data_IF_596782193432
#
_entry.id   IF_596782193432
#
_cell.length_a   1.000
_cell.length_b   1.000
_cell.length_c   1.000
_cell.angle_alpha   90.00
_cell.angle_beta   90.00
_cell.angle_gamma   90.00
#
_symmetry.space_group_name_H-M   'P 1'
#
loop_
_entity.id
_entity.type
_entity.pdbx_description
1 polymer ?
#
# COMPACT_ATOMS: atom_id res chain seq x y z
N UNK A 1 -5.25 -10.71 -10.09
CA UNK A 1 -6.73 -10.85 -9.28
C UNK A 1 -6.67 -9.38 -9.17
N UNK A 2 -6.73 -8.55 -7.92
CA UNK A 2 -6.90 -6.83 -7.89
C UNK A 2 -6.54 -6.16 -8.74
N UNK A 3 -5.69 -6.29 -9.67
CA UNK A 3 -4.84 -5.45 -10.49
C UNK A 3 -5.91 -5.70 -11.75
N UNK A 4 -5.79 -6.75 -11.70
CA UNK A 4 -6.78 -7.34 -13.63
C UNK A 4 -8.42 -6.70 -13.27
N UNK A 5 -8.79 -6.78 -12.26
CA UNK A 5 -10.37 -6.40 -12.08
C UNK A 5 -10.58 -4.95 -11.41
N UNK A 6 -9.94 -4.07 -11.81
CA UNK A 6 -10.23 -2.65 -11.27
C UNK A 6 -10.79 -2.07 -12.72
N UNK A 7 -11.92 -1.50 -12.39
CA UNK A 7 -13.21 -0.60 -12.96
C UNK A 7 -12.31 -0.70 -14.48
N UNK A 8 -11.12 -0.05 -14.37
CA UNK A 8 -10.47 0.36 -15.83
C UNK A 8 -9.87 -0.82 -16.57
N UNK A 9 -9.60 -1.68 -15.88
CA UNK A 9 -8.61 -2.96 -16.11
C UNK A 9 -9.65 -4.23 -16.54
N UNK A 10 -11.00 -3.88 -16.42
CA UNK A 10 -11.54 -5.03 -16.47
C UNK A 10 -11.98 -5.62 -17.39
N UNK A 11 -12.39 -4.55 -18.50
CA UNK A 11 -12.83 -4.68 -19.79
C UNK A 11 -11.24 -5.61 -20.63
N UNK A 12 -10.13 -5.17 -21.10
CA UNK A 12 -9.09 -5.93 -21.15
C UNK A 12 -8.63 -7.02 -20.93
N UNK A 13 -8.75 -7.42 -19.11
CA UNK A 13 -8.45 -9.25 -18.52
C UNK A 13 -9.83 -9.25 -18.98
N UNK A 14 -10.93 -8.73 -19.36
CA UNK A 14 -12.34 -10.03 -19.68
C UNK A 14 -12.34 -10.62 -21.00
N UNK A 15 -12.04 -9.75 -21.96
CA UNK A 15 -11.65 -9.98 -23.47
C UNK A 15 -10.29 -11.17 -23.58
N UNK A 16 -9.48 -11.36 -22.57
CA UNK A 16 -8.72 -12.11 -22.89
C UNK A 16 -9.19 -13.53 -21.62
N UNK A 17 -10.24 -13.69 -20.87
CA UNK A 17 -10.83 -14.83 -20.41
C UNK A 17 -11.02 -16.07 -21.04
N UNK A 18 -9.94 -17.04 -20.76
CA UNK A 18 -10.20 -18.69 -21.41
C UNK A 18 -11.43 -18.96 -21.01
N UNK A 19 -12.20 -20.16 -21.22
CA UNK A 19 -13.11 -20.78 -20.78
C UNK A 19 -13.39 -21.22 -19.65
N UNK A 20 -11.83 -21.89 -18.73
CA UNK A 20 -11.60 -22.06 -17.83
C UNK A 20 -11.36 -21.09 -16.70
N UNK A 21 -11.52 -19.34 -16.68
CA UNK A 21 -12.41 -18.62 -16.01
C UNK A 21 -12.87 -18.69 -14.91
N UNK A 22 -13.08 -18.84 -13.57
CA UNK A 22 -14.07 -18.61 -12.49
C UNK A 22 -15.20 -17.44 -13.15
N UNK A 23 -16.26 -17.86 -13.21
CA UNK A 23 -18.07 -17.21 -13.39
C UNK A 23 -17.72 -15.61 -13.08
N UNK A 24 -18.19 -14.75 -13.54
CA UNK A 24 -18.48 -13.35 -13.33
C UNK A 24 -18.65 -12.86 -11.84
N UNK A 25 -19.79 -13.67 -11.14
CA UNK A 25 -20.31 -13.61 -9.65
C UNK A 25 -19.41 -13.89 -8.53
N UNK A 26 -18.56 -14.90 -8.70
CA UNK A 26 -17.29 -15.60 -7.71
C UNK A 26 -15.89 -14.25 -8.09
N UNK A 27 -15.84 -13.71 -9.25
CA UNK A 27 -14.75 -12.81 -9.54
C UNK A 27 -15.31 -11.26 -8.76
N UNK A 28 -16.57 -10.87 -8.97
CA UNK A 28 -17.08 -9.97 -8.72
C UNK A 28 -17.04 -10.01 -6.64
N UNK A 29 -17.50 -11.20 -6.25
CA UNK A 29 -17.28 -11.21 -5.27
C UNK A 29 -16.20 -11.21 -4.17
N UNK A 30 -15.14 -11.98 -4.95
CA UNK A 30 -13.91 -12.28 -4.76
C UNK A 30 -12.96 -10.40 -4.25
N UNK A 31 -13.73 -9.74 -5.62
CA UNK A 31 -12.83 -8.13 -5.73
C UNK A 31 -13.09 -7.99 -4.81
N UNK A 32 -14.95 -7.50 -4.82
CA UNK A 32 -15.34 -6.98 -3.13
C UNK A 32 -15.17 -7.23 -1.84
N UNK A 33 -14.29 -8.69 -1.48
CA UNK A 33 -14.00 -9.25 -0.18
C UNK A 33 -12.39 -8.53 -0.13
N UNK A 34 -11.95 -8.87 -1.05
CA UNK A 34 -10.38 -8.25 -1.13
C UNK A 34 -10.33 -6.61 -0.62
N UNK A 35 -11.13 -5.94 -1.79
CA UNK A 35 -11.63 -4.46 -1.44
C UNK A 35 -12.04 -3.86 -0.20
N UNK A 36 -12.89 -5.12 0.61
CA UNK A 36 -13.34 -4.46 2.31
C UNK A 36 -12.38 -5.03 3.01
N UNK A 37 -11.76 -6.00 2.98
CA UNK A 37 -10.08 -6.54 3.41
C UNK A 37 -9.17 -5.60 3.39
N UNK A 38 -9.12 -4.91 1.88
CA UNK A 38 -8.25 -3.73 2.17
C UNK A 38 -8.68 -2.78 3.05
N UNK A 39 -9.48 -2.32 2.48
CA UNK A 39 -10.36 -0.81 3.75
C UNK A 39 -10.07 -0.78 5.19
N UNK A 40 -10.65 -2.46 5.22
CA UNK A 40 -10.69 -2.93 7.05
C UNK A 40 -8.84 -2.98 7.58
N UNK A 41 -8.18 -3.47 6.61
CA UNK A 41 -6.79 -3.23 7.01
C UNK A 41 -6.52 -1.56 6.90
N UNK A 42 -6.50 -0.73 6.66
CA UNK A 42 -6.25 0.72 6.19
C UNK A 42 -6.87 1.28 7.50
N UNK A 43 -8.21 0.96 7.49
CA UNK A 43 -8.87 2.04 8.44
C UNK A 43 -8.29 1.62 9.69
N UNK A 44 -8.11 0.19 10.31
CA UNK A 44 -8.29 -0.58 11.84
C UNK A 44 -6.59 -0.54 11.90
N UNK A 45 -5.83 -0.55 11.00
CA UNK A 45 -4.45 -0.52 11.68
C UNK A 45 -3.37 0.63 11.12
N UNK A 46 -4.21 1.51 10.29
CA UNK A 46 -3.58 2.43 10.07
C UNK A 46 -2.17 2.39 9.71
N UNK A 47 -1.37 1.86 9.48
CA UNK A 47 -0.03 0.96 9.58
C UNK A 47 1.02 1.87 8.56
N UNK A 48 1.75 2.55 10.07
CA UNK A 48 2.75 3.26 9.45
C UNK A 48 4.11 2.13 9.49
N UNK A 49 4.22 1.28 9.84
CA UNK A 49 5.52 0.43 9.95
C UNK A 49 6.06 0.45 8.67
N UNK A 50 7.38 -0.09 8.67
CA UNK A 50 7.86 -0.39 7.56
C UNK A 50 7.73 -2.05 7.01
N UNK A 51 7.70 -2.12 6.16
CA UNK A 51 7.50 -3.69 5.49
C UNK A 51 9.17 -4.03 4.37
N UNK A 52 10.03 -4.49 5.87
CA UNK A 52 11.47 -4.02 5.35
C UNK A 52 11.35 -5.61 3.87
N UNK A 53 12.21 -5.76 3.24
CA UNK A 53 12.84 -7.22 2.62
C UNK A 53 14.23 -7.52 3.32
N UNK A 54 14.11 -9.03 3.42
CA UNK A 54 14.78 -9.63 3.85
C UNK A 54 15.09 -10.75 2.87
N UNK A 55 16.83 -11.13 2.59
CA UNK A 55 17.40 -12.11 2.48
C UNK A 55 17.42 -13.57 2.80
N UNK A 56 16.09 -14.84 2.77
CA UNK A 56 15.92 -15.91 3.78
C UNK A 56 17.43 -17.11 3.28
N UNK A 57 18.00 -16.71 2.25
CA UNK A 57 19.53 -17.11 2.08
C UNK A 57 20.40 -16.43 0.82
N UNK A 58 21.66 -16.75 1.06
CA UNK A 58 22.56 -16.05 0.01
C UNK A 58 22.77 -15.96 -1.48
N UNK A 59 21.58 -16.85 -2.19
CA UNK A 59 21.43 -16.85 -3.14
C UNK A 59 20.33 -16.56 -3.91
N UNK A 60 19.47 -15.97 -2.78
CA UNK A 60 17.90 -15.85 -3.38
C UNK A 60 17.33 -14.20 -3.27
N UNK A 61 16.12 -14.35 -4.34
CA UNK A 61 15.44 -12.82 -3.80
C UNK A 61 15.41 -12.37 -2.81
N UNK A 62 15.25 -10.92 -2.50
CA UNK A 62 14.76 -10.20 -1.29
C UNK A 62 13.29 -10.57 -1.13
N UNK A 63 13.04 -10.92 -0.02
CA UNK A 63 11.76 -11.41 0.46
C UNK A 63 10.70 -10.03 1.39
N UNK A 64 9.74 -9.61 0.59
CA UNK A 64 8.99 -8.59 1.79
C UNK A 64 9.16 -9.47 3.30
N UNK A 65 8.70 -9.28 4.60
CA UNK A 65 8.71 -9.60 5.80
C UNK A 65 7.35 -8.92 6.24
N UNK A 66 6.31 -9.67 6.03
CA UNK A 66 4.94 -9.76 6.38
C UNK A 66 4.65 -10.00 7.60
N UNK A 67 5.27 -10.94 8.13
CA UNK A 67 5.19 -11.69 9.41
C UNK A 67 5.42 -10.89 10.75
N UNK A 68 5.99 -9.58 10.64
CA UNK A 68 6.18 -8.30 11.77
C UNK A 68 5.04 -7.99 12.67
N UNK A 69 5.48 -7.63 14.19
CA UNK A 69 4.07 -7.31 15.05
C UNK A 69 3.75 -5.96 14.14
N UNK A 70 2.65 -5.77 14.06
CA UNK A 70 1.32 -4.64 13.67
C UNK A 70 1.15 -4.28 14.89
N UNK A 71 0.84 -2.81 14.94
CA UNK A 71 0.16 -1.87 16.00
C UNK A 71 -0.36 -1.06 15.13
N UNK A 72 -1.73 -1.10 16.31
CA UNK A 72 -2.77 -0.22 15.60
C UNK A 72 -3.11 0.89 15.77
N UNK A 73 -3.31 1.75 14.90
CA UNK A 73 -2.95 3.15 14.89
C UNK A 73 -4.11 4.04 14.33
N UNK A 74 -4.76 4.94 15.37
CA UNK A 74 -5.97 5.63 14.89
C UNK A 74 -5.55 6.41 13.12
N UNK A 75 -6.99 6.03 12.56
CA UNK A 75 -6.63 6.24 11.00
C UNK A 75 -6.94 7.78 10.83
N UNK A 76 -7.57 8.58 11.52
CA UNK A 76 -7.39 10.15 11.63
C UNK A 76 -6.03 10.68 12.08
N UNK A 77 -5.69 10.23 13.33
CA UNK A 77 -4.59 10.70 13.35
C UNK A 77 -3.28 10.45 12.65
N UNK A 78 -3.46 9.17 12.14
CA UNK A 78 -2.31 9.38 11.16
C UNK A 78 -2.49 10.17 9.99
N UNK A 79 -4.06 10.49 9.26
CA UNK A 79 -3.56 11.22 8.27
C UNK A 79 -3.68 12.84 8.88
N UNK A 80 -3.80 13.07 9.86
CA UNK A 80 -3.90 14.49 10.15
C UNK A 80 -2.63 15.06 10.84
N UNK A 81 -1.74 13.56 11.04
CA UNK A 81 -0.35 14.21 11.23
C UNK A 81 0.59 14.28 9.36
N UNK A 82 0.36 12.96 8.75
CA UNK A 82 0.38 13.44 7.31
C UNK A 82 -0.09 14.55 6.97
N UNK A 83 -0.52 15.07 6.87
CA UNK A 83 -1.63 16.54 6.44
C UNK A 83 -0.34 17.53 6.97
N UNK A 84 -0.50 17.79 7.91
CA UNK A 84 0.44 18.72 8.34
C UNK A 84 2.05 18.89 8.29
N UNK A 85 2.55 17.71 7.14
CA UNK A 85 3.76 17.41 7.76
C UNK A 85 4.07 17.33 6.00
N UNK A 86 3.41 17.01 5.28
CA UNK A 86 3.48 16.76 3.66
C UNK A 86 4.07 17.81 3.06
N UNK A 87 5.08 17.57 2.49
CA UNK A 87 6.11 18.54 1.71
C UNK A 87 4.57 18.94 0.16
N UNK A 88 5.07 20.63 0.38
CA UNK A 88 3.78 20.40 -1.35
C UNK A 88 4.55 20.20 -2.54
N UNK A 89 3.84 20.23 -3.32
CA UNK A 89 3.97 20.01 -4.89
C UNK A 89 5.37 20.44 -4.93
N UNK A 90 5.63 22.02 -5.01
CA UNK A 90 6.48 22.70 -5.21
C UNK A 90 8.03 22.31 -4.34
N UNK A 91 7.66 22.14 -3.23
CA UNK A 91 9.07 21.72 -2.35
C UNK A 91 9.81 20.42 -3.23
N UNK A 92 8.52 19.52 -3.14
CA UNK A 92 8.78 17.89 -3.97
C UNK A 92 10.04 18.59 -5.72
N UNK A 93 8.94 19.09 -6.22
CA UNK A 93 9.68 19.61 -7.53
C UNK A 93 11.13 20.70 -7.31
N UNK A 94 11.36 21.28 -6.88
CA UNK A 94 12.56 22.35 -6.50
C UNK A 94 13.76 21.84 -5.47
N UNK A 95 13.23 20.24 -4.90
CA UNK A 95 14.18 19.62 -4.04
C UNK A 95 15.59 18.93 -5.21
N UNK A 96 16.60 19.45 -4.82
CA UNK A 96 17.70 18.51 -5.51
C UNK A 96 17.66 16.73 -5.01
N UNK A 97 18.08 15.98 -4.97
CA UNK A 97 18.20 14.39 -4.66
C UNK A 97 18.96 14.67 -3.34
N UNK A 98 20.17 16.07 -3.35
CA UNK A 98 20.54 16.39 -2.08
C UNK A 98 19.95 16.63 -0.57
N UNK A 99 18.66 17.20 -1.33
CA UNK A 99 17.95 18.02 -0.19
C UNK A 99 16.35 17.80 0.38
N UNK A 100 16.01 16.28 -0.65
CA UNK A 100 15.16 15.33 0.14
C UNK A 100 14.99 15.28 1.45
N UNK A 101 15.94 15.01 2.29
CA UNK A 101 15.71 14.50 3.79
C UNK A 101 15.76 15.88 4.89
N UNK A 102 15.58 16.93 3.90
CA UNK A 102 15.76 17.97 4.99
C UNK A 102 14.10 18.86 4.15
N UNK A 103 13.28 18.13 3.37
CA UNK A 103 12.32 18.74 2.92
C UNK A 103 11.01 17.55 3.01
N UNK A 104 10.96 16.32 3.59
CA UNK A 104 10.70 15.56 4.37
C UNK A 104 10.35 15.69 5.49
N UNK A 105 8.93 15.13 6.33
CA UNK A 105 9.57 14.89 7.80
C UNK A 105 10.31 14.52 8.14
N UNK A 106 10.99 14.09 9.31
CA UNK A 106 11.36 13.23 10.25
C UNK A 106 10.80 12.55 11.25
N UNK A 107 10.55 11.03 10.26
CA UNK A 107 10.03 9.74 10.53
C UNK A 107 10.35 9.33 12.63
N UNK A 108 10.64 10.56 13.73
CA UNK A 108 11.27 10.22 14.32
C UNK A 108 9.86 10.86 15.66
N UNK A 109 8.80 11.57 14.85
CA UNK A 109 7.89 11.74 16.23
C UNK A 109 6.81 10.57 16.53
N UNK A 110 6.89 9.55 15.65
CA UNK A 110 5.70 8.60 15.61
C UNK A 110 5.92 7.29 16.72
N UNK A 111 6.98 7.77 17.80
CA UNK A 111 6.78 7.15 19.37
C UNK A 111 6.42 7.73 20.63
N UNK A 112 5.55 7.80 20.85
CA UNK A 112 5.31 8.21 22.29
C UNK A 112 4.90 6.79 22.92
#
# INVERSE_FOLDING_TARGET
MLRENLYYNYQYYRDQATDDMAPEWLMNSHTNHCVDALRERLLCTADIGLVPFFWPNASGNAMPDFGRDHKCHSHESVISWSQQHSASTEQLRNADHSQRDSVLPAARDFVK
#
